data_IF_032175434968
#
_entry.id   IF_032175434968
#
_cell.length_a   1.000
_cell.length_b   1.000
_cell.length_c   1.000
_cell.angle_alpha   90.00
_cell.angle_beta   90.00
_cell.angle_gamma   90.00
#
_symmetry.space_group_name_H-M   'P 1'
#
loop_
_entity.id
_entity.type
_entity.pdbx_description
1 polymer ?
#
# COMPACT_ATOMS: atom_id res chain seq x y z
N UNK A 1 -3.73 -2.89 -17.54
CA UNK A 1 -3.68 -1.91 -16.31
C UNK A 1 -4.86 -1.92 -15.29
N UNK A 2 -6.24 -1.50 -16.28
CA UNK A 2 -7.26 -1.33 -15.31
C UNK A 2 -7.73 -2.38 -14.51
N UNK A 3 -7.28 -3.41 -14.77
CA UNK A 3 -7.78 -4.95 -14.22
C UNK A 3 -7.02 -4.67 -12.66
N UNK A 4 -5.61 -4.71 -12.91
CA UNK A 4 -5.30 -4.01 -11.36
C UNK A 4 -5.11 -3.17 -10.27
N UNK A 5 -6.31 -2.21 -11.21
CA UNK A 5 -6.39 -0.33 -10.53
C UNK A 5 -8.10 -1.25 -9.67
N UNK A 6 -8.46 -1.82 -10.44
CA UNK A 6 -10.07 -2.26 -10.31
C UNK A 6 -10.06 -2.97 -9.17
N UNK A 7 -9.04 -4.33 -8.93
CA UNK A 7 -8.41 -4.81 -7.77
C UNK A 7 -8.59 -4.11 -6.43
N UNK A 8 -7.96 -3.15 -6.77
CA UNK A 8 -7.28 -2.51 -5.40
C UNK A 8 -8.65 -1.57 -5.00
N UNK A 9 -8.84 -1.23 -5.58
CA UNK A 9 -10.16 -0.62 -5.73
C UNK A 9 -11.21 -1.31 -5.32
N UNK A 10 -11.40 -2.33 -4.79
CA UNK A 10 -12.29 -3.35 -4.47
C UNK A 10 -11.98 -3.67 -3.23
N UNK A 11 -10.75 -3.78 -2.74
CA UNK A 11 -10.15 -4.01 -1.60
C UNK A 11 -10.29 -2.32 -0.69
N UNK A 12 -10.02 -0.86 -1.05
CA UNK A 12 -10.10 -0.30 -0.90
C UNK A 12 -11.70 0.02 -0.33
N UNK A 13 -12.52 -0.12 -1.25
CA UNK A 13 -14.16 -0.02 -0.96
C UNK A 13 -14.49 -1.12 0.43
N UNK A 14 -13.86 -1.71 0.32
CA UNK A 14 -13.98 -2.82 1.59
C UNK A 14 -13.45 -2.15 2.92
N UNK A 15 -11.90 -1.70 2.86
CA UNK A 15 -11.65 -0.83 3.73
C UNK A 15 -12.64 0.40 4.59
N UNK A 16 -13.44 1.18 3.38
CA UNK A 16 -14.19 2.27 3.84
C UNK A 16 -15.35 1.42 4.44
N UNK A 17 -16.36 0.48 3.29
CA UNK A 17 -17.27 0.26 3.68
C UNK A 17 -17.55 -0.86 5.17
N UNK A 18 -16.95 -1.55 5.42
CA UNK A 18 -16.86 -2.08 6.82
C UNK A 18 -15.88 -1.84 7.72
N UNK A 19 -14.88 -0.96 7.21
CA UNK A 19 -13.70 -0.74 8.58
C UNK A 19 -13.91 0.39 9.16
N UNK A 20 -14.46 1.34 7.95
CA UNK A 20 -14.64 2.67 8.37
C UNK A 20 -13.30 3.68 7.83
N UNK A 21 -12.42 2.82 7.59
CA UNK A 21 -11.40 3.52 7.19
C UNK A 21 -11.58 5.01 6.04
N UNK A 22 -10.86 6.40 6.57
CA UNK A 22 -10.87 7.33 6.49
C UNK A 22 -10.52 7.45 4.60
N UNK A 23 -11.69 7.70 3.77
CA UNK A 23 -11.41 7.29 2.34
C UNK A 23 -10.06 9.10 2.35
N UNK A 24 -9.95 9.78 2.76
CA UNK A 24 -8.58 10.44 2.91
C UNK A 24 -7.03 9.90 2.93
N UNK A 25 -7.47 8.86 4.21
CA UNK A 25 -6.05 8.13 4.10
C UNK A 25 -5.76 6.86 3.21
N UNK A 26 -6.66 6.77 2.05
CA UNK A 26 -7.02 5.27 1.28
C UNK A 26 -6.41 5.90 -0.18
N UNK A 27 -5.78 5.22 -0.87
CA UNK A 27 -4.71 5.08 -2.39
C UNK A 27 -4.94 3.92 -2.57
N UNK A 28 -5.88 3.68 -3.67
CA UNK A 28 -5.84 2.61 -4.86
C UNK A 28 -4.83 3.12 -5.72
N UNK A 29 -4.14 1.92 -5.92
CA UNK A 29 -3.09 1.70 -6.96
C UNK A 29 -2.98 0.34 -7.80
N UNK A 30 -2.64 0.42 -9.11
CA UNK A 30 -2.67 -0.93 -9.96
C UNK A 30 -0.76 -0.64 -10.57
N UNK A 31 -0.34 -1.52 -10.91
CA UNK A 31 0.91 -1.56 -11.53
C UNK A 31 0.83 -2.82 -12.93
N UNK A 32 -0.39 -3.02 -12.73
CA UNK A 32 -0.59 -4.02 -14.47
C UNK A 32 0.55 -5.26 -14.16
N UNK A 33 1.03 -6.00 -15.46
CA UNK A 33 2.12 -6.79 -15.44
C UNK A 33 3.63 -5.82 -15.39
N UNK A 34 3.79 -5.30 -15.51
CA UNK A 34 4.76 -4.10 -15.74
C UNK A 34 5.93 -4.56 -14.10
N UNK A 35 5.52 -4.93 -13.06
CA UNK A 35 6.06 -5.60 -12.37
C UNK A 35 5.81 -6.80 -11.19
N UNK A 36 6.25 -8.03 -12.23
CA UNK A 36 5.83 -9.18 -11.14
C UNK A 36 7.19 -9.48 -10.24
N UNK A 37 6.97 -9.99 -9.76
CA UNK A 37 7.73 -10.82 -8.70
C UNK A 37 8.41 -11.91 -9.27
N UNK A 38 7.83 -12.70 -9.83
CA UNK A 38 8.46 -14.06 -10.57
C UNK A 38 7.54 -14.15 -11.95
N UNK A 39 8.55 -14.46 -13.05
CA UNK A 39 8.59 -14.79 -14.54
C UNK A 39 6.81 -15.08 -14.69
N UNK A 40 5.76 -14.59 -15.59
CA UNK A 40 4.95 -14.92 -15.99
C UNK A 40 4.39 -16.36 -17.08
N UNK A 41 5.78 -17.75 -16.89
CA UNK A 41 5.73 -18.69 -17.69
C UNK A 41 4.83 -19.73 -17.16
N UNK A 42 4.80 -20.10 -16.23
CA UNK A 42 3.76 -20.79 -15.23
C UNK A 42 2.23 -20.53 -14.84
N UNK A 43 1.40 -21.58 -14.46
CA UNK A 43 -0.06 -21.08 -14.07
C UNK A 43 0.19 -21.00 -12.64
N UNK A 44 1.07 -21.62 -11.91
CA UNK A 44 1.32 -21.00 -10.98
C UNK A 44 1.87 -19.24 -10.81
N UNK A 45 2.92 -19.26 -11.38
CA UNK A 45 3.49 -17.89 -11.46
C UNK A 45 2.62 -16.98 -11.94
N UNK A 46 2.29 -17.20 -12.66
CA UNK A 46 1.09 -16.36 -12.88
C UNK A 46 -0.45 -15.90 -11.47
N UNK A 47 -0.19 -17.22 -10.82
CA UNK A 47 -1.39 -16.63 -9.77
C UNK A 47 -0.84 -16.40 -8.55
N UNK A 48 0.83 -16.35 -8.42
CA UNK A 48 1.63 -15.58 -7.53
C UNK A 48 1.99 -14.22 -8.16
N UNK A 49 1.70 -13.83 -8.99
CA UNK A 49 1.57 -12.19 -9.46
C UNK A 49 0.23 -11.68 -9.83
N UNK A 50 -0.68 -12.09 -9.24
CA UNK A 50 -1.85 -11.84 -8.85
C UNK A 50 -2.29 -11.84 -7.69
N UNK A 51 -1.22 -10.37 -6.65
CA UNK A 51 -1.20 -10.53 -5.69
C UNK A 51 -1.91 -8.76 -5.85
N UNK A 52 -2.29 -8.29 -4.16
CA UNK A 52 -2.72 -6.96 -3.76
C UNK A 52 -1.65 -6.62 -2.23
N UNK A 53 -1.37 -5.14 -2.85
CA UNK A 53 0.28 -5.12 -1.65
C UNK A 53 -0.78 -3.82 -0.59
N UNK A 54 -1.11 -3.72 0.53
CA UNK A 54 -1.34 -2.88 1.54
C UNK A 54 0.03 -2.24 1.89
N UNK A 55 0.44 -0.76 1.39
CA UNK A 55 1.83 -0.32 2.27
C UNK A 55 1.14 0.41 3.27
N UNK A 56 1.36 0.45 4.62
CA UNK A 56 1.07 1.42 5.56
C UNK A 56 2.35 2.29 5.94
N UNK A 57 1.81 3.75 5.29
CA UNK A 57 2.69 4.84 5.26
C UNK A 57 2.36 5.68 6.21
N UNK A 58 3.37 6.13 7.56
CA UNK A 58 3.71 6.35 8.40
C UNK A 58 3.09 8.37 7.82
N UNK A 59 2.53 8.94 9.27
CA UNK A 59 2.64 10.44 8.92
C UNK A 59 4.07 11.28 8.86
N UNK A 60 3.91 11.12 7.84
CA UNK A 60 5.80 11.69 7.50
C UNK A 60 6.21 12.97 8.66
N UNK A 61 5.16 14.13 8.71
CA UNK A 61 5.51 15.16 9.21
C UNK A 61 5.71 14.91 10.80
N UNK A 62 5.02 14.08 11.17
CA UNK A 62 4.42 13.73 12.39
C UNK A 62 6.34 12.36 13.07
N UNK A 63 6.76 11.83 12.33
CA UNK A 63 7.25 10.97 12.34
C UNK A 63 8.89 11.54 12.01
N UNK A 64 9.13 12.99 11.46
CA UNK A 64 10.30 13.70 11.76
C UNK A 64 10.53 15.06 13.29
N UNK A 65 8.94 15.03 13.64
CA UNK A 65 8.63 15.75 14.80
C UNK A 65 9.48 14.87 15.77
N UNK A 66 9.08 13.68 15.86
CA UNK A 66 8.99 12.40 16.35
C UNK A 66 10.80 12.68 16.87
N UNK A 67 11.61 11.80 15.64
CA UNK A 67 13.01 11.86 15.63
C UNK A 67 13.70 13.23 16.09
N UNK A 68 13.38 14.47 15.33
CA UNK A 68 14.06 15.60 15.99
C UNK A 68 13.22 15.70 17.36
N UNK A 69 12.81 15.50 18.26
CA UNK A 69 11.85 15.61 19.36
C UNK A 69 13.14 14.11 20.10
N UNK A 70 13.60 13.42 19.51
CA UNK A 70 14.30 12.28 20.21
C UNK A 70 15.82 13.27 20.15
N UNK A 71 16.12 13.76 19.12
CA UNK A 71 17.13 14.14 18.93
C UNK A 71 18.02 15.43 19.74
N UNK A 72 16.97 16.09 20.13
CA UNK A 72 16.87 16.71 21.32
C UNK A 72 17.10 16.74 22.70
N UNK A 73 16.48 15.73 22.99
CA UNK A 73 16.00 14.84 24.34
C UNK A 73 17.42 14.12 24.70
N UNK A 74 18.09 13.64 23.74
CA UNK A 74 19.90 12.80 23.65
C UNK A 74 20.87 14.08 23.78
N UNK A 75 20.79 14.87 23.30
CA UNK A 75 21.49 16.06 23.72
C UNK A 75 21.24 16.77 25.12
N UNK A 76 21.09 16.67 25.85
CA UNK A 76 20.47 16.78 27.23
C UNK A 76 21.36 16.10 28.12
#
# INVERSE_FOLDING_TARGET
WDLSVLRATSVVRRLQDKFDVAPEKLIASGRSSYQPLVDNDSRENRARNRRTRIVILPNIDKFFALMNSEEMEARK
#
